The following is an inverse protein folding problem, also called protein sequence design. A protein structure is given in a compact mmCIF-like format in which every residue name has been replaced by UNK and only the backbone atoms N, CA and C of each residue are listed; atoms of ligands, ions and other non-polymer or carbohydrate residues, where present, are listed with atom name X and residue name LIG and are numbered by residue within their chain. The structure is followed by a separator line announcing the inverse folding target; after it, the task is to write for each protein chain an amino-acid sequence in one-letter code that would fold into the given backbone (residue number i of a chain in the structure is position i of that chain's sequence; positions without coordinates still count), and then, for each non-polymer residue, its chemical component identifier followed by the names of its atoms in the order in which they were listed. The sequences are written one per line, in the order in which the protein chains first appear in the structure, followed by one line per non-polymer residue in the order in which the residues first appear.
data_IF_427166452948
#
_entry.id   IF_427166452948
#
_cell.length_a   1.000
_cell.length_b   1.000
_cell.length_c   1.000
_cell.angle_alpha   90.00
_cell.angle_beta   90.00
_cell.angle_gamma   90.00
#
_symmetry.space_group_name_H-M   'P 1'
#
loop_
_entity.id
_entity.type
_entity.pdbx_description
1 polymer ?
#
# COMPACT_ATOMS: atom_id res chain seq x y z
N UNK A 1 -24.33 18.85 -17.96
CA UNK A 1 -23.90 17.31 -18.33
C UNK A 1 -24.89 17.02 -17.87
N UNK A 2 -25.88 15.79 -18.67
CA UNK A 2 -26.81 15.00 -17.88
C UNK A 2 -26.35 14.25 -16.73
N UNK A 3 -27.35 13.94 -15.49
CA UNK A 3 -26.66 13.09 -14.98
C UNK A 3 -26.75 11.65 -15.28
N UNK A 4 -25.21 11.12 -14.94
CA UNK A 4 -25.11 10.00 -15.55
C UNK A 4 -26.01 8.90 -14.50
N UNK A 5 -26.70 7.73 -15.70
CA UNK A 5 -27.60 6.52 -15.01
C UNK A 5 -26.85 5.94 -13.49
N UNK A 6 -27.47 5.87 -12.45
CA UNK A 6 -27.05 5.12 -11.12
C UNK A 6 -25.96 3.87 -11.60
N UNK A 7 -26.73 2.74 -12.89
CA UNK A 7 -26.44 1.76 -12.54
C UNK A 7 -24.51 2.29 -13.31
N UNK A 8 -24.19 3.01 -13.76
CA UNK A 8 -23.20 4.08 -14.84
C UNK A 8 -22.28 4.34 -13.72
N UNK A 9 -22.85 4.99 -12.80
CA UNK A 9 -22.11 5.21 -11.70
C UNK A 9 -21.39 4.12 -10.91
N UNK A 10 -22.26 3.45 -10.48
CA UNK A 10 -22.13 1.61 -9.74
C UNK A 10 -20.54 1.15 -10.20
N UNK A 11 -20.90 0.90 -12.01
CA UNK A 11 -19.50 0.32 -12.59
C UNK A 11 -18.78 1.18 -12.78
N UNK A 12 -18.72 2.49 -12.85
CA UNK A 12 -17.31 3.02 -12.86
C UNK A 12 -16.47 2.85 -11.34
N UNK A 13 -17.35 2.89 -10.10
CA UNK A 13 -17.13 2.85 -8.70
C UNK A 13 -16.47 1.48 -8.23
N UNK A 14 -17.08 0.51 -9.66
CA UNK A 14 -16.59 -0.91 -9.03
C UNK A 14 -15.35 -1.08 -9.77
N UNK A 15 -14.96 -0.44 -10.85
CA UNK A 15 -13.49 -0.33 -11.85
C UNK A 15 -12.72 0.28 -10.89
N UNK A 16 -12.94 1.16 -10.06
CA UNK A 16 -12.22 2.37 -9.65
C UNK A 16 -11.63 1.16 -8.14
N UNK A 17 -12.41 0.69 -7.67
CA UNK A 17 -12.28 -0.60 -6.71
C UNK A 17 -10.94 -1.37 -6.59
N UNK A 18 -11.43 -2.15 -8.16
CA UNK A 18 -10.55 -3.21 -9.02
C UNK A 18 -9.12 -1.95 -8.92
N UNK A 19 -9.23 -0.91 -9.86
CA UNK A 19 -7.90 -0.61 -10.17
C UNK A 19 -7.06 -0.35 -9.13
N UNK A 20 -7.76 0.28 -7.74
CA UNK A 20 -7.19 0.55 -6.36
C UNK A 20 -6.44 -0.93 -5.48
N UNK A 21 -7.43 -1.81 -5.91
CA UNK A 21 -6.49 -3.15 -5.22
C UNK A 21 -5.41 -3.70 -6.42
N UNK A 22 -5.60 -3.79 -7.62
CA UNK A 22 -4.46 -3.52 -8.79
C UNK A 22 -3.18 -2.93 -7.69
N UNK A 23 -3.44 -1.36 -7.83
CA UNK A 23 -2.19 -0.57 -7.48
C UNK A 23 -1.86 -1.10 -6.49
N UNK A 24 -2.37 -1.67 -5.50
CA UNK A 24 -1.74 -1.62 -3.61
C UNK A 24 -1.14 -3.35 -4.11
N UNK A 25 -1.47 -3.79 -4.77
CA UNK A 25 -0.62 -4.99 -4.99
C UNK A 25 1.00 -4.51 -5.62
N UNK A 26 0.43 -4.14 -6.79
CA UNK A 26 2.27 -3.51 -7.37
C UNK A 26 2.57 -2.30 -6.29
N UNK A 27 2.19 -2.18 -6.01
CA UNK A 27 3.25 -1.21 -4.78
C UNK A 27 3.81 -1.90 -3.73
N UNK A 28 2.91 -2.81 -3.24
CA UNK A 28 3.51 -3.61 -2.52
C UNK A 28 5.26 -4.38 -3.11
N UNK A 29 4.48 -4.70 -4.42
CA UNK A 29 5.93 -5.30 -4.90
C UNK A 29 7.14 -4.64 -5.41
N UNK A 30 6.60 -3.43 -5.43
CA UNK A 30 7.80 -2.42 -5.61
C UNK A 30 8.37 -1.93 -4.73
N UNK A 31 8.09 -2.02 -3.40
CA UNK A 31 8.09 -2.01 -2.17
C UNK A 31 9.08 -2.87 -1.64
N UNK A 32 9.02 -3.74 -2.04
CA UNK A 32 9.78 -5.26 -1.69
C UNK A 32 11.19 -5.01 -3.05
N UNK A 33 10.92 -4.69 -3.99
CA UNK A 33 11.99 -4.82 -4.98
C UNK A 33 13.22 -3.52 -4.19
N UNK A 34 13.10 -2.46 -4.08
CA UNK A 34 13.32 -1.26 -3.62
C UNK A 34 14.37 -1.83 -2.00
N UNK A 35 13.55 -2.91 -1.90
CA UNK A 35 14.05 -2.60 -0.15
C UNK A 35 15.13 -4.17 -0.87
N UNK A 36 14.97 -4.97 -1.09
CA UNK A 36 15.91 -6.09 -1.89
C UNK A 36 17.22 -5.38 -2.15
N UNK A 37 16.63 -4.49 -2.95
CA UNK A 37 17.76 -3.53 -3.73
C UNK A 37 19.05 -2.72 -2.90
N UNK A 38 18.08 -1.99 -2.24
CA UNK A 38 18.69 -1.42 -0.99
C UNK A 38 19.56 -1.86 0.22
N UNK A 39 19.27 -3.35 0.31
CA UNK A 39 19.83 -4.24 1.19
C UNK A 39 20.92 -4.89 0.48
N UNK A 40 20.79 -5.14 -0.35
CA UNK A 40 22.04 -5.47 -1.31
C UNK A 40 23.04 -4.72 -1.44
N UNK A 41 22.70 -3.53 -1.54
CA UNK A 41 23.52 -2.59 -1.59
C UNK A 41 24.20 -1.94 -0.56
N UNK A 42 23.92 -1.90 0.58
CA UNK A 42 24.10 -1.64 1.79
C UNK A 42 25.23 -2.77 2.78
N UNK A 43 24.59 -4.10 2.35
CA UNK A 43 25.54 -4.74 2.89
C UNK A 43 27.02 -4.88 1.56
N UNK A 44 26.79 -5.07 0.27
CA UNK A 44 28.08 -4.82 -0.17
C UNK A 44 28.80 -3.74 -0.31
N UNK A 45 28.30 -1.99 0.55
CA UNK A 45 29.07 -1.23 0.75
C UNK A 45 29.92 -1.24 2.42
N UNK A 46 29.21 -2.11 3.19
CA UNK A 46 29.52 -2.54 4.59
C UNK A 46 30.69 -3.40 3.94
N UNK A 47 31.20 -4.62 2.80
CA UNK A 47 32.43 -5.32 2.79
C UNK A 47 33.72 -4.30 2.54
N UNK A 48 33.32 -2.89 2.01
CA UNK A 48 34.35 -1.99 1.53
C UNK A 48 34.86 -1.47 2.52
N UNK A 49 35.55 -2.03 3.70
CA UNK A 49 36.05 -0.92 4.73
C UNK A 49 36.73 0.53 4.39
N UNK A 50 35.81 1.00 4.28
CA UNK A 50 36.15 2.53 3.90
C UNK A 50 35.02 3.34 4.35
N UNK A 51 35.65 4.56 5.42
CA UNK A 51 35.22 5.89 5.71
C UNK A 51 33.68 6.04 5.09
N UNK A 52 33.89 5.96 3.27
CA UNK A 52 32.90 6.86 2.13
C UNK A 52 31.83 5.96 2.54
N UNK A 53 32.28 4.56 2.49
CA UNK A 53 31.34 3.46 2.31
C UNK A 53 30.40 3.40 4.02
N UNK A 54 30.90 3.16 4.94
CA UNK A 54 30.04 3.66 5.90
C UNK A 54 29.13 4.63 5.71
N UNK A 55 29.09 5.87 5.51
CA UNK A 55 28.42 6.49 5.46
C UNK A 55 27.45 6.98 4.02
N UNK A 56 27.73 6.38 3.09
CA UNK A 56 26.68 5.58 1.63
C UNK A 56 25.91 4.63 2.34
N UNK A 57 26.12 3.80 3.68
CA UNK A 57 25.34 2.68 4.03
C UNK A 57 24.69 3.23 4.89
N UNK A 58 24.76 4.18 5.41
CA UNK A 58 24.35 5.02 6.95
C UNK A 58 22.67 5.68 5.46
N UNK A 59 23.48 6.18 4.63
CA UNK A 59 22.02 7.26 3.90
C UNK A 59 21.23 6.26 3.05
N UNK A 60 21.58 4.60 2.55
CA UNK A 60 21.01 3.72 2.20
C UNK A 60 20.05 3.50 3.12
N UNK A 61 20.07 3.41 4.37
CA UNK A 61 19.93 2.79 5.57
C UNK A 61 18.23 4.00 5.86
N UNK A 62 18.61 5.02 5.78
CA UNK A 62 17.51 6.14 6.05
C UNK A 62 17.01 6.15 4.83
N UNK A 63 17.41 6.03 3.33
CA UNK A 63 16.74 5.89 2.33
C UNK A 63 15.69 4.81 2.37
N UNK A 64 15.77 3.78 2.70
CA UNK A 64 14.45 2.67 3.04
C UNK A 64 13.85 3.01 3.94
N UNK A 65 14.32 3.32 5.13
CA UNK A 65 13.30 3.98 6.23
C UNK A 65 12.12 4.92 5.58
N UNK A 66 12.76 5.41 5.14
CA UNK A 66 12.03 6.79 4.66
C UNK A 66 10.79 5.99 3.25
N UNK A 67 11.54 4.88 2.29
CA UNK A 67 10.94 4.59 1.50
C UNK A 67 9.66 3.58 2.06
N UNK A 68 9.69 3.07 3.60
CA UNK A 68 9.04 2.27 4.04
C UNK A 68 8.03 2.72 4.61
N UNK A 69 8.38 3.98 5.30
CA UNK A 69 6.95 4.90 5.76
C UNK A 69 6.44 5.48 4.84
N UNK A 70 6.76 5.75 3.29
CA UNK A 70 5.89 6.25 2.23
C UNK A 70 4.96 5.32 2.04
N UNK A 71 5.26 4.20 1.75
CA UNK A 71 4.08 2.68 1.18
C UNK A 71 3.44 2.38 2.31
N UNK A 72 3.75 2.42 4.21
CA UNK A 72 2.93 2.71 5.01
C UNK A 72 1.66 3.67 4.92
N UNK A 73 2.28 4.74 4.75
CA UNK A 73 1.45 5.78 4.08
C UNK A 73 0.21 5.87 3.17
N UNK A 74 0.83 5.61 2.08
CA UNK A 74 0.05 4.97 0.71
C UNK A 74 -0.65 3.96 0.91
N UNK A 75 -0.76 3.01 1.69
CA UNK A 75 -1.52 1.87 2.24
C UNK A 75 -2.45 2.41 2.85
N UNK A 76 -2.53 3.06 4.19
CA UNK A 76 -3.61 3.86 4.94
C UNK A 76 -4.31 4.45 3.89
N UNK A 77 -3.90 5.26 3.33
CA UNK A 77 -4.64 6.35 2.14
C UNK A 77 -5.42 5.62 1.60
N UNK A 78 -4.86 4.25 0.89
CA UNK A 78 -5.71 3.60 -0.11
C UNK A 78 -6.68 2.73 0.78
N UNK A 79 -6.59 2.21 1.75
CA UNK A 79 -7.73 1.79 2.42
C UNK A 79 -8.61 2.70 3.50
N UNK A 80 -8.26 3.71 3.42
CA UNK A 80 -9.21 4.89 3.55
C UNK A 80 -10.05 5.23 2.11
N UNK A 81 -9.81 5.33 0.78
CA UNK A 81 -10.01 5.75 -0.31
C UNK A 81 -10.91 4.30 -0.61
N UNK A 82 -10.56 3.13 -0.23
CA UNK A 82 -11.45 1.75 -0.68
C UNK A 82 -12.32 2.15 0.28
N UNK A 83 -12.44 2.11 1.20
CA UNK A 83 -13.96 2.24 2.05
C UNK A 83 -14.67 3.14 1.91
N UNK A 84 -14.25 4.40 1.29
CA UNK A 84 -15.00 5.11 0.73
C UNK A 84 -15.78 4.95 -0.31
N UNK A 85 -15.17 4.47 -1.38
CA UNK A 85 -15.44 3.95 -2.81
C UNK A 85 -17.06 2.85 -2.70
N UNK A 86 -15.96 2.14 -1.41
CA UNK A 86 -16.89 0.66 -1.24
C UNK A 86 -18.35 0.94 -0.56
N UNK A 87 -18.28 2.43 0.32
CA UNK A 87 -19.63 2.87 1.14
C UNK A 87 -20.27 3.78 -0.27
N UNK A 88 -19.49 4.27 -1.01
CA UNK A 88 -20.99 4.48 -1.91
C UNK A 88 -21.38 3.88 -2.84
N UNK A 89 -20.57 2.59 -2.86
CA UNK A 89 -21.00 1.34 -3.97
C UNK A 89 -22.51 0.73 -3.44
N UNK A 90 -22.19 0.98 -1.85
CA UNK A 90 -23.38 0.07 -1.66
C UNK A 90 -24.59 0.90 -1.09
N UNK A 91 -24.48 2.28 -1.11
CA UNK A 91 -25.57 3.02 -1.34
C UNK A 91 -26.00 3.29 -2.06
N UNK A 92 -25.60 3.04 -3.64
CA UNK A 92 -25.90 2.84 -4.84
C UNK A 92 -26.87 1.51 -5.20
N UNK A 93 -26.44 0.48 -4.20
CA UNK A 93 -27.00 -1.09 -4.97
C UNK A 93 -28.34 -1.22 -3.67
N UNK A 94 -28.40 -0.65 -2.70
CA UNK A 94 -29.11 -0.85 -1.97
C UNK A 94 -28.71 -2.39 -1.08
N UNK A 95 -29.83 -1.85 0.64
CA UNK A 95 -29.03 -3.02 1.36
C UNK A 95 -29.53 -4.58 0.99
N UNK A 96 -30.27 -4.68 -0.51
CA UNK A 96 -30.67 -5.94 -0.87
C UNK A 96 -29.82 -6.36 -2.07
N UNK A 97 -28.36 -5.36 -1.96
CA UNK A 97 -27.52 -5.96 -3.39
C UNK A 97 -26.82 -6.86 -3.53
N UNK A 98 -26.73 -7.56 -4.78
CA UNK A 98 -26.16 -8.78 -4.61
C UNK A 98 -24.46 -9.46 -3.91
N UNK A 99 -24.00 -7.94 -4.38
CA UNK A 99 -22.08 -7.66 -4.25
C UNK A 99 -21.77 -7.89 -2.83
N UNK A 100 -22.70 -6.86 -1.99
CA UNK A 100 -22.61 -6.35 -0.70
C UNK A 100 -23.78 -6.75 0.17
N UNK A 101 -24.68 -7.43 -0.09
CA UNK A 101 -25.59 -8.34 0.74
C UNK A 101 -25.06 -8.87 2.49
N UNK A 102 -24.81 -8.73 3.35
CA UNK A 102 -24.27 -9.28 5.05
C UNK A 102 -22.78 -8.74 4.51
N UNK A 103 -22.25 -8.55 3.83
CA UNK A 103 -20.70 -7.83 3.88
C UNK A 103 -20.64 -6.38 4.28
N UNK A 104 -19.97 -5.93 5.71
CA UNK A 104 -19.35 -5.40 6.26
C UNK A 104 -17.75 -4.96 5.97
N UNK A 105 -17.98 -3.90 4.57
CA UNK A 105 -16.34 -3.36 4.38
C UNK A 105 -16.03 -2.66 5.36
N UNK A 106 -14.54 -3.02 5.84
CA UNK A 106 -13.86 -2.39 7.18
C UNK A 106 -13.17 -1.46 6.77
N UNK A 107 -12.88 -0.42 7.20
CA UNK A 107 -11.45 0.43 7.12
C UNK A 107 -10.27 -0.42 7.91
N UNK A 108 -9.17 -0.52 7.40
CA UNK A 108 -8.37 -1.41 7.58
C UNK A 108 -8.51 -3.00 7.30
N UNK A 109 -9.11 -3.19 6.48
CA UNK A 109 -9.46 -4.51 6.23
C UNK A 109 -8.74 -5.89 6.12
N UNK A 110 -8.35 -7.20 6.29
CA UNK A 110 -7.23 -8.38 6.45
C UNK A 110 -6.03 -8.08 5.60
N UNK A 111 -5.87 -7.38 4.36
CA UNK A 111 -5.30 -7.09 3.41
C UNK A 111 -4.37 -5.70 3.79
N UNK A 112 -5.05 -4.90 4.68
CA UNK A 112 -4.28 -3.59 4.36
C UNK A 112 -3.81 -3.86 6.23
N UNK A 113 -4.21 -5.07 7.01
CA UNK A 113 -3.63 -5.21 8.41
C UNK A 113 -2.39 -5.99 8.32
N UNK A 114 -2.90 -7.00 7.16
CA UNK A 114 -1.16 -8.36 6.54
C UNK A 114 -0.17 -7.21 6.35
N UNK A 115 -0.49 -6.18 5.03
CA UNK A 115 0.44 -5.03 4.57
C UNK A 115 1.18 -4.51 5.59
N UNK A 116 0.71 -3.70 6.51
CA UNK A 116 1.21 -2.74 7.15
C UNK A 116 1.84 -3.69 8.66
N UNK A 117 1.72 -4.56 8.73
CA UNK A 117 2.49 -5.64 9.42
C UNK A 117 3.73 -5.92 8.60
N UNK A 118 3.34 -6.09 7.45
CA UNK A 118 4.84 -6.37 6.82
C UNK A 118 5.63 -4.95 6.35
N UNK A 119 4.77 -3.87 6.45
CA UNK A 119 6.19 -2.52 6.67
C UNK A 119 6.48 -2.25 7.79
N UNK A 120 6.08 -2.58 8.74
CA UNK A 120 6.54 -2.86 10.13
C UNK A 120 7.74 -3.52 10.12
N UNK A 121 7.62 -4.86 10.30
CA UNK A 121 8.80 -6.02 10.09
C UNK A 121 9.99 -4.78 8.94
N UNK A 122 9.88 -4.47 8.10
CA UNK A 122 10.95 -3.55 6.78
C UNK A 122 10.99 -2.53 7.90
N UNK A 123 10.37 -1.95 8.65
CA UNK A 123 10.76 -0.84 9.29
C UNK A 123 11.63 -1.27 10.69
N UNK A 124 11.93 -2.75 11.15
CA UNK A 124 12.67 -3.01 12.20
C UNK A 124 13.80 -2.77 11.45
N UNK A 125 13.91 -4.16 10.42
CA UNK A 125 14.89 -4.40 9.85
C UNK A 125 15.53 -3.18 9.77
N UNK A 126 15.55 -2.11 8.87
CA UNK A 126 15.71 -1.15 8.67
C UNK A 126 16.36 -0.45 9.99
N UNK A 127 16.06 -0.30 10.61
CA UNK A 127 16.18 0.66 11.96
C UNK A 127 17.66 -0.52 12.91
N UNK A 128 17.54 -1.61 12.55
CA UNK A 128 18.64 -2.27 13.39
C UNK A 128 20.07 -2.81 12.68
N UNK A 129 19.80 -2.40 11.11
CA UNK A 129 20.91 -1.97 10.46
C UNK A 129 21.88 -0.97 10.79
#
# INVERSE_FOLDING_TARGET
MPPLSIDLQYAELMNQLRHLGAIRFAMMGVCAAFTIGLLTAHYSLLDQCRVQAIELAFQAQMIGTIIVILFAIFELSASWQYKQFAGRAVALEGEDGAVFKGKKVRLLGPVTLMSLIVYALLLVVWWFL
#
